data_IF_363441656866
#
_entry.id   IF_363441656866
#
_cell.length_a   1.000
_cell.length_b   1.000
_cell.length_c   1.000
_cell.angle_alpha   90.00
_cell.angle_beta   90.00
_cell.angle_gamma   90.00
#
_symmetry.space_group_name_H-M   'P 1'
#
loop_
_entity.id
_entity.type
_entity.pdbx_description
1 polymer ?
#
# COMPACT_ATOMS: atom_id res chain seq x y z
N UNK A 1 13.67 33.06 -0.63
CA UNK A 1 12.37 32.36 -0.32
C UNK A 1 12.87 30.99 -0.42
N UNK A 2 13.09 30.29 0.70
CA UNK A 2 13.21 28.92 0.72
C UNK A 2 11.62 28.07 0.14
N UNK A 3 11.56 27.01 -0.79
CA UNK A 3 10.61 26.43 -1.14
C UNK A 3 9.90 25.72 0.25
N UNK A 4 8.52 26.06 0.62
CA UNK A 4 7.91 25.46 1.48
C UNK A 4 7.46 23.76 1.01
N UNK A 5 8.92 23.41 1.78
CA UNK A 5 8.76 21.66 1.70
C UNK A 5 7.23 21.54 2.04
N UNK A 6 6.71 20.42 0.75
CA UNK A 6 5.32 20.09 0.75
C UNK A 6 5.32 18.14 1.47
N UNK A 7 5.15 18.09 2.77
CA UNK A 7 4.77 16.80 3.11
C UNK A 7 3.83 16.33 2.61
N UNK A 8 3.57 15.11 1.59
CA UNK A 8 3.24 14.17 1.26
C UNK A 8 2.12 13.37 2.58
N UNK A 9 0.45 13.60 2.10
CA UNK A 9 -0.53 13.64 2.98
C UNK A 9 -0.52 12.09 2.93
N UNK A 10 -0.10 10.93 2.44
CA UNK A 10 0.00 9.63 2.06
C UNK A 10 0.90 9.43 1.72
N UNK A 11 1.52 7.89 2.07
CA UNK A 11 2.01 7.18 1.63
C UNK A 11 2.49 6.51 0.24
N UNK A 12 3.17 6.73 -0.34
CA UNK A 12 3.86 6.95 -1.73
C UNK A 12 4.61 5.52 -2.16
N UNK A 13 4.29 4.52 -2.67
CA UNK A 13 4.18 2.98 -2.69
C UNK A 13 4.93 3.09 -3.86
N UNK A 14 6.01 2.42 -3.65
CA UNK A 14 7.48 2.41 -4.82
C UNK A 14 6.85 1.67 -6.02
N UNK A 15 6.90 2.08 -7.61
CA UNK A 15 6.91 1.94 -8.57
C UNK A 15 6.82 -0.11 -8.90
N UNK A 16 8.17 -0.26 -8.12
CA UNK A 16 8.39 -1.56 -8.57
C UNK A 16 8.27 -3.03 -7.36
N UNK A 17 7.87 -3.32 -7.61
CA UNK A 17 8.28 -4.78 -6.97
C UNK A 17 9.64 -5.23 -6.57
N UNK A 18 10.00 -5.86 -5.26
CA UNK A 18 11.30 -6.34 -5.66
C UNK A 18 11.21 -7.45 -6.03
N UNK A 19 12.51 -7.65 -6.57
CA UNK A 19 13.14 -8.99 -7.29
C UNK A 19 13.25 -10.08 -6.57
N UNK A 20 13.93 -9.70 -5.37
CA UNK A 20 13.52 -11.33 -4.16
C UNK A 20 12.36 -11.88 -4.14
N UNK A 21 11.19 -10.83 -4.64
CA UNK A 21 9.57 -12.30 -4.21
C UNK A 21 9.78 -13.18 -5.04
N UNK A 22 9.46 -14.20 -3.96
CA UNK A 22 9.20 -15.10 -4.91
C UNK A 22 8.08 -15.40 -5.47
N UNK A 23 8.22 -16.70 -6.57
CA UNK A 23 6.99 -16.67 -7.89
C UNK A 23 6.59 -17.79 -7.58
N UNK A 24 6.16 -18.30 -7.49
CA UNK A 24 5.49 -19.88 -7.77
C UNK A 24 4.90 -20.21 -9.06
N UNK A 25 5.45 -21.48 -9.63
CA UNK A 25 5.25 -22.12 -10.45
C UNK A 25 3.85 -21.96 -11.43
N UNK A 26 4.04 -21.47 -12.23
CA UNK A 26 2.85 -21.10 -13.31
C UNK A 26 1.54 -22.35 -13.74
N UNK A 27 0.99 -22.72 -13.05
CA UNK A 27 0.13 -23.58 -12.77
C UNK A 27 -0.29 -23.95 -15.03
N UNK A 28 -0.90 -24.56 -15.50
CA UNK A 28 -0.87 -25.17 -16.62
C UNK A 28 -2.32 -25.00 -17.09
N UNK A 29 -2.37 -24.18 -18.30
CA UNK A 29 -4.46 -24.33 -18.75
C UNK A 29 -4.30 -25.39 -19.46
N UNK A 30 -4.83 -26.64 -19.46
CA UNK A 30 -4.95 -28.01 -20.28
C UNK A 30 -5.71 -27.53 -21.52
N UNK A 31 -7.01 -26.48 -21.64
CA UNK A 31 -7.86 -25.84 -22.70
C UNK A 31 -6.49 -25.88 -23.74
N UNK A 32 -6.31 -26.00 -24.74
CA UNK A 32 -5.56 -25.54 -26.02
C UNK A 32 -6.26 -24.01 -26.30
N UNK A 33 -7.54 -24.61 -26.71
CA UNK A 33 -8.48 -23.49 -27.21
C UNK A 33 -8.69 -22.18 -26.31
N UNK A 34 -8.89 -22.25 -24.70
CA UNK A 34 -8.97 -21.43 -23.67
C UNK A 34 -7.49 -20.46 -23.57
N UNK A 35 -6.62 -21.60 -23.39
CA UNK A 35 -5.07 -20.89 -24.16
C UNK A 35 -4.94 -20.02 -24.72
N UNK A 36 -5.20 -20.27 -25.94
CA UNK A 36 -5.27 -19.45 -27.29
C UNK A 36 -6.11 -17.94 -26.90
N UNK A 37 -7.00 -18.53 -26.26
CA UNK A 37 -7.95 -17.11 -26.11
C UNK A 37 -7.53 -16.03 -25.04
N UNK A 38 -7.01 -16.63 -24.01
CA UNK A 38 -6.60 -16.33 -22.91
C UNK A 38 -5.29 -15.08 -23.17
N UNK A 39 -4.80 -15.49 -24.53
CA UNK A 39 -3.44 -14.60 -24.82
C UNK A 39 -3.74 -13.68 -26.56
N UNK A 40 -4.96 -13.87 -26.81
CA UNK A 40 -5.13 -13.29 -27.96
C UNK A 40 -5.79 -12.14 -27.51
N UNK A 41 -5.50 -10.61 -27.54
CA UNK A 41 -5.87 -9.51 -27.71
C UNK A 41 -6.71 -9.01 -29.13
N UNK A 42 -8.10 -8.23 -28.74
CA UNK A 42 -8.82 -7.81 -30.07
C UNK A 42 -8.54 -7.71 -31.17
N UNK A 43 -7.23 -6.81 -31.08
CA UNK A 43 -6.71 -6.34 -32.55
C UNK A 43 -6.48 -7.31 -33.13
N UNK A 44 -5.83 -8.93 -32.77
CA UNK A 44 -6.24 -10.06 -33.71
C UNK A 44 -7.46 -10.43 -35.02
N UNK A 45 -8.81 -9.97 -34.07
CA UNK A 45 -9.56 -10.02 -34.31
C UNK A 45 -10.27 -9.35 -35.38
N UNK A 46 -9.71 -7.90 -34.69
CA UNK A 46 -10.37 -6.56 -35.72
C UNK A 46 -9.79 -6.58 -36.42
N UNK A 47 -8.33 -7.02 -36.79
CA UNK A 47 -7.64 -7.07 -38.09
C UNK A 47 -8.13 -8.37 -39.59
N UNK A 48 -7.93 -9.09 -38.68
CA UNK A 48 -8.66 -10.26 -39.67
C UNK A 48 -10.44 -9.98 -40.44
N UNK A 49 -11.16 -9.42 -39.14
CA UNK A 49 -12.51 -9.05 -39.95
C UNK A 49 -12.55 -8.02 -40.86
N UNK A 50 -11.43 -7.65 -41.46
CA UNK A 50 -11.25 -6.62 -42.42
C UNK A 50 -10.58 -7.31 -44.04
N UNK A 51 -10.25 -8.63 -43.46
CA UNK A 51 -9.70 -9.42 -44.67
C UNK A 51 -10.38 -9.94 -45.45
N UNK A 52 -10.80 -9.76 -46.71
CA UNK A 52 -12.07 -10.74 -47.33
C UNK A 52 -11.41 -11.49 -48.13
N UNK A 53 -10.07 -12.16 -47.96
CA UNK A 53 -9.24 -13.28 -48.97
C UNK A 53 -8.98 -14.25 -47.78
N UNK A 54 -9.29 -14.30 -46.65
CA UNK A 54 -8.72 -15.48 -46.04
C UNK A 54 -10.09 -16.26 -45.19
N UNK A 55 -10.20 -17.57 -45.45
CA UNK A 55 -11.15 -18.78 -44.95
C UNK A 55 -11.17 -18.41 -43.79
N UNK A 56 -12.55 -17.40 -43.02
CA UNK A 56 -12.74 -17.17 -41.53
C UNK A 56 -12.20 -18.34 -40.83
N UNK A 57 -11.22 -18.28 -40.21
CA UNK A 57 -10.54 -18.97 -38.95
C UNK A 57 -11.81 -19.39 -37.80
N UNK A 58 -12.14 -20.49 -37.32
CA UNK A 58 -13.28 -20.43 -36.43
C UNK A 58 -13.26 -19.73 -35.17
N UNK A 59 -11.90 -20.12 -35.10
CA UNK A 59 -10.94 -18.97 -33.44
C UNK A 59 -11.61 -17.34 -33.98
N UNK A 60 -12.47 -16.84 -33.13
CA UNK A 60 -13.19 -15.77 -33.20
C UNK A 60 -13.22 -14.61 -31.49
N UNK A 61 -12.47 -15.32 -30.96
CA UNK A 61 -12.89 -15.06 -29.51
C UNK A 61 -11.15 -14.29 -28.96
N UNK A 62 -11.57 -12.95 -28.50
CA UNK A 62 -10.08 -12.41 -27.66
C UNK A 62 -10.79 -13.03 -25.77
N UNK A 63 -9.35 -12.03 -25.32
CA UNK A 63 -9.53 -11.99 -23.86
C UNK A 63 -10.29 -11.34 -23.30
N UNK A 64 -11.06 -10.52 -23.49
CA UNK A 64 -12.14 -9.37 -22.78
C UNK A 64 -12.68 -9.93 -21.93
N UNK A 65 -13.78 -10.68 -22.51
CA UNK A 65 -14.35 -11.63 -21.58
C UNK A 65 -14.06 -12.39 -20.19
N UNK A 66 -12.44 -12.60 -20.49
CA UNK A 66 -11.98 -13.96 -19.88
C UNK A 66 -11.43 -12.74 -18.52
N UNK A 67 -10.80 -11.60 -19.06
CA UNK A 67 -10.06 -10.27 -18.55
C UNK A 67 -11.51 -9.95 -17.60
N UNK A 68 -12.87 -10.02 -17.89
CA UNK A 68 -13.43 -9.51 -17.01
C UNK A 68 -13.86 -10.42 -15.79
N UNK A 69 -13.92 -12.06 -16.14
CA UNK A 69 -13.98 -12.81 -14.96
C UNK A 69 -12.86 -12.69 -14.43
N UNK A 70 -11.90 -12.85 -14.38
CA UNK A 70 -10.66 -12.79 -14.26
C UNK A 70 -10.18 -11.70 -13.22
N UNK A 71 -10.55 -10.15 -13.27
CA UNK A 71 -10.43 -9.33 -12.57
C UNK A 71 -11.77 -9.50 -11.28
N UNK A 72 -12.82 -9.76 -11.68
CA UNK A 72 -13.82 -10.38 -10.36
C UNK A 72 -13.51 -11.28 -9.22
N UNK A 73 -12.64 -12.79 -10.57
CA UNK A 73 -12.11 -13.58 -9.18
C UNK A 73 -10.84 -13.15 -8.54
N UNK A 74 -10.05 -12.37 -9.16
CA UNK A 74 -8.73 -12.07 -8.40
C UNK A 74 -9.44 -11.03 -7.23
N UNK A 75 -10.06 -10.00 -7.50
CA UNK A 75 -10.80 -9.24 -6.57
C UNK A 75 -11.48 -10.38 -5.21
N UNK A 76 -12.12 -11.12 -5.39
CA UNK A 76 -12.31 -12.03 -4.08
C UNK A 76 -11.24 -12.63 -3.78
N UNK A 77 -10.77 -13.47 -4.44
CA UNK A 77 -9.68 -14.37 -3.82
C UNK A 77 -8.70 -12.99 -3.05
N UNK A 78 -8.22 -12.00 -3.42
CA UNK A 78 -7.22 -10.92 -2.69
C UNK A 78 -8.04 -10.11 -1.55
N UNK A 79 -9.29 -10.16 -1.89
CA UNK A 79 -9.67 -9.42 -0.11
C UNK A 79 -10.04 -10.72 0.55
N UNK A 80 -10.72 -11.55 0.48
CA UNK A 80 -10.12 -13.34 1.40
C UNK A 80 -8.94 -13.20 1.57
N UNK A 81 -7.74 -13.50 1.34
CA UNK A 81 -6.27 -13.33 1.40
C UNK A 81 -6.04 -12.09 2.49
N UNK A 82 -6.74 -10.65 1.98
CA UNK A 82 -6.27 -9.98 3.12
C UNK A 82 -7.01 -10.00 4.39
N UNK A 83 -7.92 -10.54 3.83
CA UNK A 83 -9.06 -10.75 5.80
C UNK A 83 -8.21 -12.02 6.70
N UNK A 84 -7.90 -12.69 6.21
CA UNK A 84 -7.04 -13.91 6.70
C UNK A 84 -5.74 -13.71 7.13
N UNK A 85 -4.88 -13.07 6.89
CA UNK A 85 -3.95 -12.23 7.01
C UNK A 85 -3.94 -11.20 8.19
N UNK A 86 -4.69 -9.93 7.68
CA UNK A 86 -4.53 -8.85 8.60
C UNK A 86 -6.46 -8.64 9.33
N UNK A 87 -6.70 -9.78 9.95
CA UNK A 87 -8.51 -9.92 10.33
C UNK A 87 -8.62 -8.03 11.29
N UNK A 88 -7.96 -7.70 11.78
CA UNK A 88 -8.03 -6.55 12.34
C UNK A 88 -7.99 -5.20 11.86
N UNK A 89 -7.15 -5.52 10.24
CA UNK A 89 -7.00 -4.71 9.68
C UNK A 89 -8.59 -3.39 9.22
N UNK A 90 -7.94 -1.79 9.41
CA UNK A 90 -9.18 -1.35 8.72
C UNK A 90 -10.11 -1.21 7.75
N UNK A 91 -11.14 -0.77 7.94
CA UNK A 91 -12.02 -0.57 6.19
C UNK A 91 -10.61 -0.46 4.97
N UNK A 92 -10.41 0.84 5.36
CA UNK A 92 -10.10 2.03 4.86
C UNK A 92 -8.41 1.35 3.82
N UNK A 93 -7.13 0.55 4.92
CA UNK A 93 -6.43 -0.05 4.93
C UNK A 93 -6.51 -0.83 3.87
N UNK A 94 -7.85 -1.85 3.94
CA UNK A 94 -8.05 -3.35 3.53
C UNK A 94 -8.41 -2.68 2.04
N UNK A 95 -9.03 -1.34 1.58
CA UNK A 95 -9.48 -1.06 0.60
C UNK A 95 -7.82 -0.48 -0.19
N UNK A 96 -7.06 0.70 0.64
CA UNK A 96 -5.75 0.82 0.27
C UNK A 96 -4.63 -0.70 -0.34
N UNK A 97 -4.59 -1.46 0.46
CA UNK A 97 -4.28 -2.97 0.10
C UNK A 97 -4.53 -3.28 -1.07
N UNK A 98 -5.65 -3.64 -0.94
CA UNK A 98 -6.52 -4.44 -2.48
C UNK A 98 -6.04 -3.44 -3.69
N UNK A 99 -6.68 -2.04 -3.66
CA UNK A 99 -6.24 -1.18 -4.99
C UNK A 99 -4.46 -1.79 -4.79
N UNK A 100 -3.82 -1.87 -4.16
CA UNK A 100 -2.01 -1.65 -5.10
C UNK A 100 -1.95 -3.22 -4.81
N UNK A 101 -2.40 -4.35 -4.16
CA UNK A 101 -2.50 -5.75 -5.26
C UNK A 101 -3.00 -5.86 -6.07
N UNK A 102 -4.21 -5.27 -6.26
CA UNK A 102 -5.21 -5.65 -8.08
C UNK A 102 -4.66 -4.64 -8.94
N UNK A 103 -3.60 -3.78 -8.48
CA UNK A 103 -3.22 -3.04 -9.85
C UNK A 103 -2.37 -3.15 -10.90
N UNK A 104 -3.08 -2.63 -12.19
CA UNK A 104 -2.20 -2.66 -13.34
C UNK A 104 -0.81 -2.73 -13.33
N UNK A 105 0.06 -2.46 -12.63
CA UNK A 105 1.14 -1.96 -12.34
C UNK A 105 1.57 -3.14 -11.85
N UNK A 106 0.87 -3.52 -10.64
CA UNK A 106 1.32 -4.78 -9.95
C UNK A 106 0.98 -6.17 -10.66
N UNK A 107 -0.28 -6.39 -11.30
CA UNK A 107 -0.57 -7.56 -12.25
C UNK A 107 0.45 -7.60 -13.54
N UNK A 108 0.90 -6.35 -14.16
CA UNK A 108 1.94 -6.45 -15.44
C UNK A 108 3.11 -6.88 -14.88
N UNK A 109 3.46 -6.09 -13.73
CA UNK A 109 5.14 -6.38 -13.08
C UNK A 109 5.23 -8.38 -12.80
N UNK A 110 4.02 -8.42 -12.41
CA UNK A 110 3.74 -10.19 -12.32
C UNK A 110 3.62 -10.81 -13.58
N UNK A 111 2.79 -10.62 -14.43
CA UNK A 111 2.87 -11.18 -15.72
C UNK A 111 4.55 -11.24 -16.43
N UNK A 112 5.21 -10.18 -16.46
CA UNK A 112 6.33 -10.06 -17.19
C UNK A 112 7.43 -11.28 -16.09
N UNK A 113 7.30 -11.41 -15.36
CA UNK A 113 7.89 -12.36 -14.57
C UNK A 113 7.76 -13.71 -14.93
N UNK A 114 6.07 -13.89 -15.41
CA UNK A 114 6.14 -15.09 -15.91
C UNK A 114 6.39 -15.45 -17.14
N UNK A 115 6.63 -13.88 -18.11
CA UNK A 115 7.03 -13.95 -19.65
C UNK A 115 5.69 -13.71 -20.75
N UNK A 116 4.45 -13.89 -19.86
CA UNK A 116 3.26 -13.63 -20.21
C UNK A 116 2.87 -12.80 -21.67
N UNK A 117 3.51 -11.68 -21.57
CA UNK A 117 4.11 -10.96 -22.79
C UNK A 117 3.99 -11.05 -23.79
N UNK A 118 5.21 -12.37 -24.45
CA UNK A 118 6.01 -12.96 -25.29
C UNK A 118 5.09 -14.10 -25.80
N UNK A 119 3.94 -14.56 -24.97
CA UNK A 119 2.90 -15.44 -25.59
C UNK A 119 1.33 -14.32 -26.50
N UNK A 120 1.72 -13.15 -26.44
CA UNK A 120 0.85 -12.12 -26.42
C UNK A 120 0.59 -12.61 -28.16
N UNK A 121 -0.84 -12.90 -28.59
CA UNK A 121 -1.33 -12.88 -30.30
C UNK A 121 -2.22 -11.83 -30.17
N UNK A 122 -1.41 -10.96 -31.07
CA UNK A 122 -2.07 -9.73 -31.75
C UNK A 122 -1.93 -9.50 -32.98
N UNK A 123 -2.36 -8.57 -33.87
CA UNK A 123 -1.97 -7.84 -35.27
C UNK A 123 -0.59 -7.62 -35.21
N UNK A 124 -0.18 -7.56 -36.04
CA UNK A 124 1.68 -7.65 -36.49
C UNK A 124 2.01 -6.52 -36.19
N UNK A 125 1.07 -5.47 -36.73
CA UNK A 125 1.36 -3.95 -36.45
C UNK A 125 1.25 -3.39 -35.16
N UNK A 126 0.92 -4.26 -33.88
CA UNK A 126 0.06 -3.74 -32.73
C UNK A 126 1.28 -4.19 -32.07
N UNK A 127 1.92 -5.42 -32.34
CA UNK A 127 2.18 -6.29 -31.19
C UNK A 127 3.46 -5.76 -30.37
N UNK A 128 4.42 -4.98 -30.70
CA UNK A 128 5.74 -4.14 -29.92
C UNK A 128 5.03 -3.28 -28.41
N UNK A 129 4.03 -2.80 -29.13
CA UNK A 129 3.43 -1.62 -28.20
C UNK A 129 2.26 -2.33 -27.34
N UNK A 130 1.79 -3.37 -27.95
CA UNK A 130 0.63 -4.06 -26.89
C UNK A 130 1.61 -4.66 -25.85
N UNK A 131 3.20 -5.75 -26.18
CA UNK A 131 3.70 -6.42 -25.57
C UNK A 131 4.63 -5.52 -24.26
N UNK A 132 4.83 -4.22 -24.65
CA UNK A 132 5.29 -3.20 -23.76
C UNK A 132 4.50 -2.76 -22.91
N UNK A 133 3.03 -2.50 -23.26
CA UNK A 133 2.08 -1.99 -22.92
C UNK A 133 1.44 -2.44 -21.33
N UNK A 134 1.64 -1.47 -20.56
CA UNK A 134 1.53 -1.95 -18.84
C UNK A 134 -0.37 -2.54 -19.21
N UNK A 135 -1.13 -1.65 -19.25
CA UNK A 135 -2.40 -2.27 -19.18
C UNK A 135 -3.25 -3.45 -19.85
N UNK A 136 -2.03 -3.89 -21.15
CA UNK A 136 -2.05 -5.08 -22.08
C UNK A 136 -1.71 -6.49 -21.16
N UNK A 137 -0.32 -6.13 -20.64
CA UNK A 137 0.49 -7.24 -19.56
C UNK A 137 -0.42 -7.47 -18.39
N UNK A 138 -1.34 -6.82 -17.88
CA UNK A 138 -2.06 -6.55 -16.58
C UNK A 138 -3.29 -7.81 -16.77
N UNK A 139 -4.19 -7.06 -18.36
CA UNK A 139 -4.94 -7.96 -18.62
C UNK A 139 -5.28 -9.53 -18.78
N UNK A 140 -3.75 -9.79 -19.34
CA UNK A 140 -3.37 -11.09 -19.49
C UNK A 140 -4.09 -11.97 -18.31
N UNK A 141 -2.97 -11.00 -17.27
CA UNK A 141 -2.91 -12.30 -16.13
C UNK A 141 -4.46 -12.29 -15.25
N UNK A 142 -5.36 -11.46 -15.53
CA UNK A 142 -6.74 -11.20 -15.09
C UNK A 142 -7.29 -12.63 -16.32
N UNK A 143 -7.31 -12.46 -17.59
CA UNK A 143 -7.53 -13.45 -18.71
C UNK A 143 -6.79 -14.78 -17.74
N UNK A 144 -5.84 -14.81 -17.46
CA UNK A 144 -5.39 -16.21 -17.41
C UNK A 144 -5.87 -16.69 -15.87
N UNK A 145 -6.07 -16.11 -15.03
CA UNK A 145 -7.15 -16.78 -14.04
C UNK A 145 -8.39 -17.18 -14.26
N UNK A 146 -9.11 -16.61 -15.05
CA UNK A 146 -10.57 -16.90 -15.81
C UNK A 146 -10.28 -18.49 -16.60
N UNK A 147 -8.88 -18.20 -17.41
CA UNK A 147 -8.39 -19.09 -18.42
C UNK A 147 -8.36 -20.43 -17.10
N UNK A 148 -7.67 -20.36 -16.31
CA UNK A 148 -7.36 -21.47 -15.21
C UNK A 148 -8.39 -22.16 -14.14
N UNK A 149 -9.48 -21.15 -14.18
CA UNK A 149 -10.71 -21.35 -13.24
C UNK A 149 -11.54 -22.36 -14.56
N UNK A 150 -11.83 -22.22 -15.68
CA UNK A 150 -12.43 -22.59 -16.90
C UNK A 150 -11.91 -24.14 -17.47
N UNK A 151 -10.56 -23.67 -17.39
CA UNK A 151 -9.88 -25.24 -17.43
C UNK A 151 -9.98 -26.43 -16.23
N UNK A 152 -9.87 -25.73 -15.29
CA UNK A 152 -10.36 -26.76 -14.05
C UNK A 152 -11.60 -27.43 -14.23
N UNK A 153 -12.44 -26.33 -14.56
CA UNK A 153 -14.28 -26.64 -14.31
C UNK A 153 -14.31 -27.38 -15.15
N UNK A 154 -13.51 -28.04 -16.45
CA UNK A 154 -13.41 -28.82 -17.44
C UNK A 154 -12.69 -29.87 -17.58
N UNK A 155 -12.10 -30.24 -16.62
CA UNK A 155 -10.90 -31.22 -16.66
C UNK A 155 -10.37 -31.83 -15.42
N UNK A 156 -10.58 -30.81 -14.15
CA UNK A 156 -10.12 -30.66 -12.87
C UNK A 156 -8.75 -30.64 -12.54
N UNK A 157 -8.32 -30.87 -11.56
CA UNK A 157 -6.51 -30.99 -11.52
C UNK A 157 -5.90 -31.97 -12.33
N UNK A 158 -5.38 -32.07 -13.17
CA UNK A 158 -4.89 -32.80 -14.14
C UNK A 158 -3.44 -33.76 -13.57
N UNK A 159 -3.47 -33.03 -12.22
CA UNK A 159 -1.96 -33.39 -11.41
C UNK A 159 -2.14 -34.65 -10.51
N UNK A 160 -3.75 -34.52 -9.75
CA UNK A 160 -4.54 -35.47 -9.17
C UNK A 160 -5.17 -36.47 -10.20
N UNK A 161 -5.17 -37.31 -9.48
CA UNK A 161 -5.73 -38.27 -10.07
C UNK A 161 -7.74 -38.54 -9.64
N UNK A 162 -7.89 -37.00 -9.77
CA UNK A 162 -9.09 -36.94 -9.22
C UNK A 162 -10.17 -37.30 -10.41
N UNK A 163 -10.82 -38.57 -10.01
CA UNK A 163 -12.20 -38.99 -10.77
C UNK A 163 -13.85 -38.45 -10.56
N UNK A 164 -13.59 -37.33 -9.19
CA UNK A 164 -14.61 -37.23 -8.40
C UNK A 164 -15.82 -36.17 -9.37
N UNK A 165 -16.33 -36.89 -9.98
CA UNK A 165 -17.86 -35.72 -10.57
C UNK A 165 -17.57 -34.81 -11.23
N UNK A 166 -18.74 -34.07 -11.82
CA UNK A 166 -18.22 -32.52 -12.45
C UNK A 166 -17.79 -31.87 -11.35
N UNK A 167 -16.57 -31.04 -11.62
CA UNK A 167 -16.21 -29.48 -11.10
C UNK A 167 -17.24 -28.75 -10.46
N UNK A 168 -17.09 -27.96 -9.26
CA UNK A 168 -17.59 -27.03 -9.22
C UNK A 168 -17.06 -25.61 -9.21
N UNK A 169 -17.70 -24.55 -8.99
CA UNK A 169 -16.99 -23.10 -9.06
C UNK A 169 -16.26 -22.95 -7.68
N UNK A 170 -16.64 -23.69 -6.52
CA UNK A 170 -15.83 -23.47 -5.13
C UNK A 170 -15.06 -24.06 -5.67
N UNK A 171 -14.94 -25.57 -5.85
CA UNK A 171 -13.13 -26.14 -6.28
C UNK A 171 -12.46 -25.57 -7.29
N UNK A 172 -13.07 -25.19 -7.76
CA UNK A 172 -12.26 -24.04 -8.93
C UNK A 172 -11.68 -22.65 -8.44
N UNK A 173 -12.64 -21.85 -7.83
CA UNK A 173 -11.59 -20.99 -6.25
C UNK A 173 -10.95 -21.75 -5.89
N UNK A 174 -10.90 -22.82 -5.18
CA UNK A 174 -9.84 -23.35 -3.97
C UNK A 174 -8.35 -23.67 -4.96
N UNK A 175 -8.74 -24.08 -6.16
CA UNK A 175 -7.75 -24.22 -7.02
C UNK A 175 -7.34 -23.37 -7.33
N UNK A 176 -7.66 -21.94 -8.00
CA UNK A 176 -7.31 -20.61 -7.73
C UNK A 176 -6.08 -20.06 -6.52
N UNK A 177 -6.99 -20.35 -5.49
CA UNK A 177 -6.27 -19.71 -4.42
C UNK A 177 -5.03 -20.49 -4.22
N UNK A 178 -5.01 -21.82 -4.51
CA UNK A 178 -3.55 -22.49 -4.34
C UNK A 178 -2.35 -22.19 -5.32
N UNK A 179 -2.63 -21.60 -6.09
CA UNK A 179 -1.38 -20.69 -6.93
C UNK A 179 -1.26 -19.29 -5.99
N UNK A 180 -2.78 -18.74 -6.44
CA UNK A 180 -2.79 -17.11 -5.78
C UNK A 180 -2.18 -16.70 -4.65
N UNK A 181 -2.74 -17.62 -3.59
CA UNK A 181 -2.22 -16.96 -2.26
C UNK A 181 -0.61 -17.20 -1.66
N UNK A 182 0.08 -18.39 -2.43
CA UNK A 182 1.36 -18.07 -2.38
C UNK A 182 2.17 -17.12 -3.09
N UNK A 183 1.62 -16.71 -4.33
CA UNK A 183 2.22 -15.65 -4.95
C UNK A 183 1.78 -14.08 -4.60
N UNK A 184 0.21 -13.73 -3.91
CA UNK A 184 0.33 -12.44 -3.04
C UNK A 184 0.00 -12.41 -1.95
N UNK A 185 0.64 -13.18 -1.01
CA UNK A 185 1.10 -13.32 0.07
C UNK A 185 2.81 -12.02 0.31
N UNK A 186 3.74 -12.50 -0.17
CA UNK A 186 4.62 -11.85 0.21
C UNK A 186 4.65 -10.11 -0.36
N UNK A 187 4.10 -10.26 -1.17
CA UNK A 187 3.40 -9.23 -2.21
C UNK A 187 2.32 -7.85 -0.64
N UNK A 188 1.42 -8.74 -0.45
CA UNK A 188 0.62 -8.11 0.97
C UNK A 188 1.51 -7.47 2.01
N UNK A 189 2.31 -8.52 2.42
CA UNK A 189 3.24 -7.67 3.82
C UNK A 189 4.26 -7.20 3.60
N UNK A 190 5.46 -6.95 2.05
CA UNK A 190 5.28 -6.08 1.47
C UNK A 190 4.95 -5.02 1.41
N UNK A 191 3.99 -4.50 0.93
CA UNK A 191 3.25 -3.63 1.13
C UNK A 191 2.59 -3.19 2.00
N UNK A 192 2.22 -4.15 3.15
CA UNK A 192 1.98 -3.25 4.96
C UNK A 192 3.06 -2.84 4.92
N UNK A 193 4.56 -3.54 5.59
CA UNK A 193 5.67 -3.10 5.58
C UNK A 193 5.97 -1.65 5.65
N UNK A 194 5.86 -1.72 3.66
CA UNK A 194 6.71 -0.20 3.06
C UNK A 194 5.58 0.60 3.70
N UNK A 195 3.87 0.28 3.95
CA UNK A 195 3.15 1.55 4.02
C UNK A 195 3.32 1.75 5.88
N UNK A 196 3.29 1.03 6.70
CA UNK A 196 4.15 1.31 8.06
C UNK A 196 5.15 1.68 8.13
N UNK A 197 6.32 1.71 7.76
CA UNK A 197 7.48 2.64 7.56
C UNK A 197 7.12 3.68 7.06
N UNK A 198 6.62 4.25 5.76
CA UNK A 198 6.43 5.33 5.49
C UNK A 198 5.51 6.64 6.38
N UNK A 199 4.07 5.27 7.12
CA UNK A 199 3.53 6.04 8.02
C UNK A 199 4.08 6.89 9.27
N UNK A 200 5.04 5.88 9.58
CA UNK A 200 6.35 6.34 10.96
C UNK A 200 7.09 7.16 10.59
N UNK A 201 7.67 7.36 9.12
CA UNK A 201 8.59 8.57 8.54
C UNK A 201 7.57 9.81 8.83
N UNK A 202 6.45 10.11 7.90
CA UNK A 202 5.61 10.95 7.74
C UNK A 202 4.95 11.22 9.11
N UNK A 203 4.78 10.74 10.23
CA UNK A 203 4.42 11.03 11.28
C UNK A 203 5.54 11.70 12.15
N UNK A 204 6.73 10.93 11.86
CA UNK A 204 8.00 11.57 12.28
C UNK A 204 8.10 13.34 11.53
N UNK A 205 7.92 13.07 10.47
CA UNK A 205 8.68 14.26 9.91
C UNK A 205 7.46 15.31 9.63
N UNK A 206 5.92 14.97 9.84
CA UNK A 206 5.27 16.07 10.40
C UNK A 206 5.36 16.00 11.92
N UNK A 207 5.68 15.24 12.81
CA UNK A 207 5.94 16.07 14.53
C UNK A 207 7.46 16.99 14.48
N UNK A 208 8.23 16.67 13.48
CA UNK A 208 9.23 17.70 13.31
C UNK A 208 8.71 18.94 12.59
N UNK A 209 7.47 19.23 11.96
CA UNK A 209 7.32 20.01 11.32
C UNK A 209 5.76 20.76 12.39
N UNK A 210 4.74 20.19 13.29
CA UNK A 210 4.12 20.16 13.91
C UNK A 210 4.69 20.81 15.44
N UNK A 211 6.31 20.42 15.76
CA UNK A 211 6.96 21.59 16.14
C UNK A 211 6.73 22.64 15.76
N UNK A 212 6.01 23.31 14.85
CA UNK A 212 5.96 24.90 14.12
C UNK A 212 4.73 24.93 14.76
N UNK A 213 3.29 24.18 15.33
CA UNK A 213 1.43 24.06 15.15
C UNK A 213 1.26 23.12 16.50
N UNK A 214 1.59 23.85 17.29
CA UNK A 214 1.25 23.65 18.72
C UNK A 214 0.32 24.07 19.62
N UNK A 215 -1.05 24.62 18.42
CA UNK A 215 -1.46 25.73 19.08
C UNK A 215 -2.59 24.99 20.41
N UNK A 216 -2.97 23.54 19.83
CA UNK A 216 -4.05 22.51 20.51
C UNK A 216 -3.27 22.18 22.18
N UNK A 217 -2.35 22.90 22.35
CA UNK A 217 -1.80 22.77 23.53
C UNK A 217 -1.80 24.06 24.74
N UNK A 218 -2.14 24.74 23.98
CA UNK A 218 -2.62 26.71 24.50
C UNK A 218 -3.56 26.45 25.63
N UNK A 219 -4.34 25.96 25.75
CA UNK A 219 -6.06 25.65 25.80
C UNK A 219 -5.01 24.57 27.58
N UNK A 220 -5.20 23.70 27.02
CA UNK A 220 -4.80 22.87 27.87
C UNK A 220 -3.79 23.24 28.89
N UNK A 221 -2.36 23.22 28.28
CA UNK A 221 -1.31 23.71 29.36
C UNK A 221 -1.40 24.79 30.19
N UNK A 222 -2.22 25.69 29.24
CA UNK A 222 -2.82 27.11 30.13
C UNK A 222 -3.69 26.59 31.20
N UNK A 223 -4.45 25.99 31.22
CA UNK A 223 -5.70 25.45 31.96
C UNK A 223 -5.24 24.38 33.48
N UNK A 224 -4.52 23.76 33.02
CA UNK A 224 -3.50 23.44 34.15
C UNK A 224 -2.34 23.97 34.48
N UNK A 225 -2.02 24.99 34.50
CA UNK A 225 -0.65 25.58 34.86
C UNK A 225 0.67 25.42 34.94
N UNK A 226 0.60 24.62 33.57
CA UNK A 226 1.78 23.67 33.40
C UNK A 226 3.03 24.18 33.63
N UNK A 227 3.56 25.38 33.51
CA UNK A 227 4.81 25.63 34.04
C UNK A 227 4.77 25.81 35.42
N UNK A 228 3.83 26.17 36.06
CA UNK A 228 4.46 26.09 38.27
C UNK A 228 3.83 24.76 38.24
N UNK A 229 3.37 23.88 37.78
CA UNK A 229 3.12 21.88 38.11
C UNK A 229 4.50 21.67 37.27
N UNK A 230 4.93 21.59 36.48
CA UNK A 230 6.57 21.54 36.03
C UNK A 230 7.56 21.95 37.03
N UNK A 231 7.54 22.92 37.17
CA UNK A 231 8.27 23.89 38.48
C UNK A 231 8.01 23.01 40.35
N UNK A 232 7.00 22.76 40.52
CA UNK A 232 6.34 22.06 41.93
C UNK A 232 7.26 20.84 41.54
N UNK A 233 6.60 20.05 40.71
CA UNK A 233 7.28 19.00 40.35
C UNK A 233 8.70 18.68 40.39
N UNK A 234 9.64 19.18 39.56
CA UNK A 234 11.00 19.16 39.73
C UNK A 234 11.91 19.88 40.65
N UNK A 235 10.68 20.78 41.63
CA UNK A 235 11.83 21.17 43.05
C UNK A 235 11.36 20.51 44.14
N UNK A 236 10.70 19.44 44.05
CA UNK A 236 10.26 18.35 44.83
C UNK A 236 11.07 17.17 44.76
N UNK A 237 10.85 16.69 43.11
CA UNK A 237 11.44 15.57 42.78
C UNK A 237 12.25 15.40 41.65
N UNK A 238 12.62 17.02 41.58
CA UNK A 238 13.78 16.71 40.58
C UNK A 238 15.03 17.48 41.03
N UNK A 239 15.84 17.94 40.48
CA UNK A 239 17.37 17.94 40.87
C UNK A 239 17.40 19.96 40.97
N UNK A 240 15.83 20.34 41.22
CA UNK A 240 16.16 21.64 41.45
C UNK A 240 14.90 22.43 40.29
N UNK A 241 14.82 23.94 40.40
CA UNK A 241 13.63 24.71 39.65
C UNK A 241 14.72 24.05 37.84
N UNK A 242 13.36 24.32 36.76
CA UNK A 242 13.91 24.19 35.49
C UNK A 242 14.25 25.00 34.52
N UNK A 243 15.44 25.23 33.89
CA UNK A 243 15.79 26.62 33.26
C UNK A 243 14.80 26.78 32.08
N UNK A 244 14.44 28.19 32.06
CA UNK A 244 13.85 28.76 31.10
C UNK A 244 14.02 29.48 30.27
N UNK A 245 14.60 29.05 29.11
CA UNK A 245 15.68 30.53 27.99
C UNK A 245 14.48 30.98 27.20
N UNK A 246 14.00 31.68 26.70
CA UNK A 246 13.56 32.96 25.92
C UNK A 246 14.01 33.64 24.54
N UNK A 247 14.24 33.05 23.35
CA UNK A 247 15.06 33.98 22.15
C UNK A 247 13.44 34.57 21.50
N UNK A 248 13.60 35.53 20.47
CA UNK A 248 13.10 35.82 19.65
C UNK A 248 13.12 35.00 18.04
N UNK A 249 11.86 34.50 17.74
CA UNK A 249 11.54 33.53 16.78
C UNK A 249 12.43 34.44 15.54
N UNK A 250 12.10 33.67 14.28
CA UNK A 250 12.85 34.13 13.22
C UNK A 250 11.45 35.04 12.29
N UNK A 251 10.06 34.81 12.66
CA UNK A 251 9.13 36.00 12.45
C UNK A 251 8.82 36.77 13.76
N UNK A 252 8.83 38.08 13.27
CA UNK A 252 8.53 39.16 13.67
C UNK A 252 7.27 38.74 14.85
N UNK A 253 7.26 38.96 16.24
CA UNK A 253 6.35 39.25 17.09
C UNK A 253 6.10 37.39 18.03
N UNK A 254 6.59 36.60 17.39
CA UNK A 254 6.95 35.34 18.01
C UNK A 254 7.95 35.33 18.97
N UNK A 255 7.64 34.47 20.38
CA UNK A 255 8.38 34.36 21.19
C UNK A 255 8.79 32.75 21.32
N UNK A 256 10.08 32.23 21.28
CA UNK A 256 10.06 30.76 21.33
C UNK A 256 10.99 30.53 22.82
N UNK A 257 10.49 30.05 23.85
CA UNK A 257 11.16 29.10 24.91
C UNK A 257 11.50 27.62 24.96
N UNK A 258 12.98 27.16 25.33
CA UNK A 258 13.08 26.67 25.74
C UNK A 258 13.17 26.01 27.38
N UNK A 259 12.54 24.83 28.05
CA UNK A 259 12.75 24.48 28.96
C UNK A 259 13.42 23.11 29.16
N UNK A 260 14.72 23.73 29.99
CA UNK A 260 15.00 22.00 30.74
C UNK A 260 15.12 22.01 31.90
N UNK A 261 14.57 20.40 32.16
CA UNK A 261 14.15 20.21 33.87
C UNK A 261 15.56 18.66 33.65
N UNK A 262 15.90 18.78 34.95
CA UNK A 262 17.05 17.63 35.34
C UNK A 262 16.46 17.04 36.43
N UNK A 263 16.04 15.19 36.36
CA UNK A 263 15.78 14.38 37.75
C UNK A 263 16.42 14.24 38.49
N UNK A 264 16.40 13.63 39.23
CA UNK A 264 17.79 13.14 40.45
C UNK A 264 18.07 12.34 39.88
N UNK A 265 18.24 10.99 38.84
CA UNK A 265 19.20 10.27 38.12
C UNK A 265 20.09 10.92 37.24
N UNK A 266 19.72 12.35 37.01
CA UNK A 266 20.09 13.56 35.44
C UNK A 266 19.82 13.37 34.56
N UNK A 267 18.86 12.15 34.36
CA UNK A 267 18.43 13.00 33.09
C UNK A 267 17.73 14.16 32.79
N UNK A 268 17.50 14.56 31.51
CA UNK A 268 17.60 15.92 31.11
C UNK A 268 16.52 15.61 30.19
N UNK A 269 14.99 16.02 30.55
CA UNK A 269 14.14 16.57 29.58
C UNK A 269 13.99 17.94 29.22
N UNK A 270 13.61 18.30 27.83
CA UNK A 270 13.82 18.85 26.92
C UNK A 270 12.43 19.75 26.27
N UNK A 271 11.80 20.89 26.97
CA UNK A 271 10.75 21.33 26.04
C UNK A 271 10.88 22.51 25.01
N UNK A 272 10.31 22.63 23.92
CA UNK A 272 10.39 23.87 23.58
C UNK A 272 8.93 24.52 22.89
N UNK A 273 8.78 25.70 22.41
CA UNK A 273 7.48 26.02 21.50
C UNK A 273 7.62 27.35 21.53
N UNK A 274 6.84 28.20 20.31
CA UNK A 274 6.70 29.35 20.16
C UNK A 274 5.48 29.64 20.08
N UNK A 275 5.38 30.92 20.38
CA UNK A 275 4.09 31.70 20.63
C UNK A 275 4.22 33.26 20.17
N UNK A 276 3.14 33.94 19.95
CA UNK A 276 3.13 35.44 20.14
C UNK A 276 3.05 35.72 21.88
N UNK A 277 3.44 34.99 22.87
CA UNK A 277 3.69 35.38 24.34
C UNK A 277 4.33 35.07 24.96
N UNK A 278 5.34 35.40 25.22
CA UNK A 278 6.43 34.76 26.10
C UNK A 278 5.89 33.73 27.09
N UNK A 279 4.86 34.13 28.20
CA UNK A 279 3.88 33.11 28.98
C UNK A 279 3.40 31.98 28.21
N UNK A 280 2.79 31.83 27.05
CA UNK A 280 1.76 30.83 26.26
C UNK A 280 3.24 30.03 26.18
N UNK A 281 4.58 30.32 25.44
CA UNK A 281 5.29 29.69 24.96
C UNK A 281 5.97 28.93 26.27
N UNK A 282 6.21 29.43 27.30
CA UNK A 282 6.69 28.54 28.47
C UNK A 282 5.49 27.70 28.68
N UNK A 283 3.90 27.72 28.98
CA UNK A 283 3.29 26.75 29.15
C UNK A 283 3.53 25.56 28.41
N UNK A 284 3.69 25.73 26.94
CA UNK A 284 3.30 24.65 26.03
C UNK A 284 4.85 24.17 25.97
N UNK A 285 5.87 24.52 26.40
CA UNK A 285 6.99 23.95 26.47
C UNK A 285 7.26 23.39 28.16
N UNK A 286 6.61 23.55 28.85
CA UNK A 286 6.68 22.90 30.21
C UNK A 286 5.64 21.54 29.91
N UNK A 287 4.35 21.90 29.74
CA UNK A 287 3.69 20.92 29.00
C UNK A 287 4.16 19.89 28.57
N UNK A 288 4.59 19.83 27.51
CA UNK A 288 5.44 18.63 26.80
C UNK A 288 6.06 17.89 27.77
N UNK A 289 7.25 18.47 28.44
CA UNK A 289 7.63 17.92 28.77
C UNK A 289 6.92 16.82 30.22
N UNK A 290 5.50 17.62 31.00
CA UNK A 290 4.97 17.21 31.58
C UNK A 290 4.61 15.46 31.29
N UNK A 291 3.33 15.86 29.99
CA UNK A 291 3.44 14.83 29.32
C UNK A 291 4.14 13.55 29.00
N UNK A 292 5.54 13.88 28.49
CA UNK A 292 6.56 13.17 28.17
C UNK A 292 6.81 12.17 29.46
N UNK A 293 7.00 12.67 30.13
CA UNK A 293 7.17 12.26 32.07
C UNK A 293 5.85 11.37 32.53
N UNK A 294 4.51 11.17 31.86
CA UNK A 294 3.28 10.70 32.25
C UNK A 294 2.65 11.40 33.26
N UNK A 295 2.51 12.31 33.74
CA UNK A 295 2.20 13.46 34.71
C UNK A 295 0.91 13.98 34.50
N UNK A 296 1.11 14.43 33.39
CA UNK A 296 -0.56 15.05 32.53
C UNK A 296 -0.67 14.27 31.16
#
# INVERSE_FOLDING_TARGET
MAPKRHIPTAPEIPDELPDSLPIPPLPEIHDVFLRRQVFTHTSYIAARKKGEDFAKEEFQQDNEKLEFVGDSLLGIIVVCLLQDLYPNLNPGNSTLLKSILVSNQTLAQISRRYGMQDLLITDVSASETLKSGMKTVANIFEAYIAGMFYSYLQHGDVTTDDTRGPKTRGEGITYLEAWLRPLFTPIAEWAVGYITLERKRLKTELAAVDGIMDDQFDDVAVKICASARLNEFFTVKGKGIPEYVYEEAAEKGLWSCTVKARDREGDLHVGQATRGAKKKASQVAAYKILRDIGIV
#
